data_IF_501747378630
#
_entry.id   IF_501747378630
#
_cell.length_a   1.000
_cell.length_b   1.000
_cell.length_c   1.000
_cell.angle_alpha   90.00
_cell.angle_beta   90.00
_cell.angle_gamma   90.00
#
_symmetry.space_group_name_H-M   'P 1'
#
loop_
_entity.id
_entity.type
_entity.pdbx_description
1 polymer ?
#
# COMPACT_ATOMS: atom_id res chain seq x y z
N UNK A 1 14.32 -9.28 4.52
CA UNK A 1 13.35 -9.06 4.09
C UNK A 1 12.30 -9.59 4.00
N UNK A 2 10.61 -9.89 4.85
CA UNK A 2 10.18 -10.73 4.57
C UNK A 2 8.67 -9.72 3.62
N UNK A 3 8.80 -10.49 2.59
CA UNK A 3 8.00 -9.44 1.71
C UNK A 3 6.71 -10.27 1.32
N UNK A 4 5.40 -10.72 1.96
CA UNK A 4 4.50 -11.41 1.18
C UNK A 4 3.21 -11.06 -0.20
N UNK A 5 3.77 -10.98 -0.91
CA UNK A 5 2.80 -10.83 -1.82
C UNK A 5 1.54 -11.41 -2.15
N UNK A 6 0.14 -10.76 -2.22
CA UNK A 6 -0.64 -11.14 -2.15
C UNK A 6 -1.62 -11.68 -3.85
N UNK A 7 -1.62 -12.98 -3.89
CA UNK A 7 -2.35 -12.41 -5.34
C UNK A 7 -3.99 -12.45 -5.03
N UNK A 8 -4.83 -11.21 -5.72
CA UNK A 8 -6.19 -11.01 -5.40
C UNK A 8 -6.59 -11.26 -6.82
N UNK A 9 -7.29 -12.86 -6.59
CA UNK A 9 -8.63 -12.88 -7.62
C UNK A 9 -9.22 -12.27 -7.74
N UNK A 10 -9.95 -11.53 -9.05
CA UNK A 10 -10.87 -10.63 -9.03
C UNK A 10 -12.29 -10.78 -8.10
N UNK A 11 -12.26 -10.12 -6.93
CA UNK A 11 -13.23 -9.83 -6.06
C UNK A 11 -13.83 -8.31 -6.54
N UNK A 12 -14.77 -8.44 -6.29
CA UNK A 12 -15.67 -7.02 -6.78
C UNK A 12 -15.17 -5.58 -6.01
N UNK A 13 -14.55 -6.01 -4.85
CA UNK A 13 -14.23 -5.09 -4.11
C UNK A 13 -12.87 -5.61 -3.26
N UNK A 14 -11.36 -5.72 -3.35
CA UNK A 14 -10.25 -6.22 -2.88
C UNK A 14 -9.73 -5.97 -1.56
N UNK A 15 -10.40 -4.45 -1.31
CA UNK A 15 -10.13 -3.92 -0.50
C UNK A 15 -11.03 -4.55 0.87
N UNK A 16 -11.99 -4.15 0.90
CA UNK A 16 -12.99 -4.53 1.63
C UNK A 16 -12.97 -5.98 2.93
N UNK A 17 -12.69 -6.85 1.58
CA UNK A 17 -12.48 -8.55 2.23
C UNK A 17 -11.46 -9.27 2.41
N UNK A 18 -9.99 -8.22 2.20
CA UNK A 18 -8.72 -8.92 2.20
C UNK A 18 -8.12 -8.00 3.34
N UNK A 19 -7.94 -6.89 2.70
CA UNK A 19 -6.85 -5.68 3.58
C UNK A 19 -7.63 -5.27 4.75
N UNK A 20 -8.52 -4.84 4.99
CA UNK A 20 -9.27 -3.96 5.91
C UNK A 20 -9.13 -4.67 7.08
N UNK A 21 -10.00 -6.32 6.89
CA UNK A 21 -10.02 -6.90 8.32
C UNK A 21 -9.07 -7.10 8.89
N UNK A 22 -7.69 -6.86 8.13
CA UNK A 22 -6.70 -7.12 8.80
C UNK A 22 -6.02 -5.72 9.55
N UNK A 23 -6.26 -4.50 9.03
CA UNK A 23 -5.62 -2.68 9.76
C UNK A 23 -6.65 -2.90 10.54
N UNK A 24 -8.12 -3.42 10.35
CA UNK A 24 -9.48 -2.68 11.76
C UNK A 24 -9.01 -3.63 12.72
N UNK A 25 -7.87 -5.08 12.58
CA UNK A 25 -8.00 -5.41 13.74
C UNK A 25 -6.26 -5.68 14.66
N UNK A 26 -5.65 -4.85 13.62
CA UNK A 26 -4.23 -4.51 13.73
C UNK A 26 -4.35 -3.34 14.84
N UNK A 27 -3.58 -3.51 16.33
CA UNK A 27 -3.34 -2.28 17.38
C UNK A 27 -2.51 -1.43 17.27
N UNK A 28 -1.43 -1.71 16.36
CA UNK A 28 -0.51 -1.41 16.58
C UNK A 28 0.18 -0.25 15.62
N UNK A 29 -1.24 0.19 14.91
CA UNK A 29 -0.85 1.51 13.89
C UNK A 29 -0.39 1.17 12.65
N UNK A 30 0.55 2.49 12.64
CA UNK A 30 1.64 2.16 11.38
C UNK A 30 1.37 1.98 9.99
N UNK A 31 0.35 1.82 9.62
CA UNK A 31 -0.02 1.18 7.98
C UNK A 31 0.05 2.37 7.47
N UNK A 32 0.55 2.00 5.98
CA UNK A 32 0.31 2.85 5.17
C UNK A 32 0.04 2.12 3.78
N UNK A 33 -0.79 2.40 3.19
CA UNK A 33 -1.96 2.03 2.17
C UNK A 33 -1.08 2.81 0.86
N UNK A 34 -0.11 2.33 0.13
CA UNK A 34 0.25 2.92 -0.94
C UNK A 34 -0.83 2.67 -2.32
N UNK A 35 -1.59 3.58 -2.92
CA UNK A 35 -2.61 3.32 -4.03
C UNK A 35 -2.34 4.01 -5.49
N UNK A 36 -1.69 3.82 -6.28
CA UNK A 36 -1.19 4.15 -7.98
C UNK A 36 -3.06 4.38 -8.89
N UNK A 37 -3.87 4.34 -8.88
CA UNK A 37 -4.72 4.58 -9.55
C UNK A 37 -5.58 5.74 -8.61
N UNK A 38 -5.89 6.71 -8.89
CA UNK A 38 -6.79 7.95 -8.28
C UNK A 38 -8.39 7.37 -8.42
N UNK A 39 -8.96 6.30 -9.20
CA UNK A 39 -10.35 6.00 -8.69
C UNK A 39 -10.37 4.92 -7.37
N UNK A 40 -9.42 3.67 -7.71
CA UNK A 40 -9.13 3.16 -6.07
C UNK A 40 -8.83 4.29 -4.62
N UNK A 41 -7.75 5.44 -5.04
CA UNK A 41 -7.96 6.24 -3.97
C UNK A 41 -9.18 6.92 -3.55
N UNK A 42 -9.97 7.64 -3.83
CA UNK A 42 -10.89 7.47 -3.91
C UNK A 42 -12.09 6.32 -3.36
N UNK A 43 -12.28 5.44 -4.31
CA UNK A 43 -12.82 4.10 -3.03
C UNK A 43 -12.67 3.83 -1.84
N UNK A 44 -10.86 3.63 -1.21
CA UNK A 44 -10.50 3.92 -0.53
C UNK A 44 -10.97 4.91 0.42
N UNK A 45 -10.26 5.60 0.48
CA UNK A 45 -10.39 7.26 1.14
C UNK A 45 -11.94 7.01 1.47
N UNK A 46 -13.29 6.98 1.03
CA UNK A 46 -14.87 7.13 0.85
C UNK A 46 -15.02 5.98 2.32
N UNK A 47 -14.56 4.75 1.66
CA UNK A 47 -14.84 3.52 2.96
C UNK A 47 -13.99 3.80 3.97
N UNK A 48 -13.07 4.21 3.99
CA UNK A 48 -11.76 4.88 5.17
C UNK A 48 -13.19 5.47 6.41
N UNK A 49 -13.60 6.75 5.37
CA UNK A 49 -14.59 7.28 6.20
C UNK A 49 -15.67 6.84 6.83
N UNK A 50 -16.56 6.22 5.58
CA UNK A 50 -17.45 5.12 6.33
C UNK A 50 -17.83 4.81 7.44
N UNK A 51 -16.12 4.37 7.77
CA UNK A 51 -16.14 2.87 8.66
C UNK A 51 -14.96 4.27 10.12
N UNK A 52 -15.43 5.11 9.95
CA UNK A 52 -14.43 6.00 11.03
C UNK A 52 -13.55 6.02 11.35
N UNK A 53 -12.44 5.28 10.39
CA UNK A 53 -11.12 5.05 10.83
C UNK A 53 -10.10 6.20 10.90
N UNK A 54 -9.13 6.27 12.08
CA UNK A 54 -8.32 7.34 12.41
C UNK A 54 -6.90 6.80 11.01
N UNK A 55 -7.30 8.01 9.99
CA UNK A 55 -6.41 8.04 8.83
C UNK A 55 -6.30 9.20 8.57
N UNK A 56 -4.84 9.39 7.74
CA UNK A 56 -4.47 10.54 7.43
C UNK A 56 -4.70 10.25 5.56
N UNK A 57 -4.75 11.19 4.88
CA UNK A 57 -4.39 11.32 3.65
C UNK A 57 -3.00 12.21 2.80
N UNK A 58 -1.97 11.53 2.03
CA UNK A 58 -1.23 12.06 1.44
C UNK A 58 -1.62 12.36 -0.43
N UNK A 59 -2.89 13.00 -0.59
CA UNK A 59 -3.11 12.60 -2.31
C UNK A 59 -2.57 14.14 -2.56
N UNK A 60 -2.65 13.77 -4.09
CA UNK A 60 -2.17 15.36 -4.86
C UNK A 60 -2.79 16.99 -4.36
N UNK A 61 -4.19 16.90 -4.24
CA UNK A 61 -4.85 18.00 -4.18
C UNK A 61 -4.77 18.22 -2.40
N UNK A 62 -4.07 17.95 -1.36
CA UNK A 62 -3.63 17.73 -0.05
C UNK A 62 -2.84 19.08 0.11
N UNK A 63 -3.26 20.07 1.25
CA UNK A 63 -2.49 21.40 1.09
C UNK A 63 -1.06 20.98 1.49
N UNK A 64 0.15 21.64 1.21
CA UNK A 64 1.38 21.16 2.21
C UNK A 64 1.35 21.48 3.68
N UNK A 65 0.75 22.24 4.38
CA UNK A 65 0.52 22.54 5.74
C UNK A 65 -0.41 20.91 6.24
N UNK A 66 -1.34 20.57 5.82
CA UNK A 66 -1.83 19.49 6.22
C UNK A 66 -0.88 18.23 5.60
N UNK A 67 -0.43 18.05 5.05
CA UNK A 67 0.56 17.03 4.76
C UNK A 67 1.78 17.05 5.49
N UNK A 68 2.39 17.95 6.27
CA UNK A 68 3.53 18.02 7.30
C UNK A 68 3.04 17.77 8.19
N UNK A 69 1.36 17.83 8.37
CA UNK A 69 0.89 17.62 9.82
C UNK A 69 0.44 16.44 9.72
N UNK A 70 0.28 16.02 8.85
CA UNK A 70 -0.30 14.55 8.97
C UNK A 70 0.71 13.48 8.87
N UNK A 71 2.13 13.84 8.53
CA UNK A 71 3.31 13.10 8.62
C UNK A 71 3.54 13.10 9.78
N UNK A 72 3.34 14.36 10.34
CA UNK A 72 3.49 14.33 12.54
C UNK A 72 2.98 13.78 12.81
N UNK A 73 1.52 13.49 12.75
CA UNK A 73 0.91 12.82 13.94
C UNK A 73 0.33 10.98 13.02
N UNK A 74 0.71 10.97 11.80
CA UNK A 74 1.43 9.46 11.46
C UNK A 74 2.43 8.92 12.52
N UNK A 75 3.67 9.50 12.35
CA UNK A 75 4.94 8.88 12.98
C UNK A 75 4.42 9.36 14.54
N UNK A 76 3.93 10.30 15.14
CA UNK A 76 3.26 10.26 16.18
C UNK A 76 2.32 8.71 16.71
N UNK A 77 1.91 8.05 15.91
CA UNK A 77 0.82 6.95 15.95
C UNK A 77 -0.87 7.83 16.35
N UNK A 78 -0.99 9.05 16.52
CA UNK A 78 -2.17 9.77 16.47
C UNK A 78 -2.99 9.09 15.09
N UNK A 79 -2.51 9.10 14.45
CA UNK A 79 -2.94 8.56 12.93
C UNK A 79 -2.55 6.95 12.34
N UNK A 80 -3.71 6.01 12.96
CA UNK A 80 -3.35 4.42 12.23
C UNK A 80 -3.10 4.25 10.85
N UNK A 81 -3.47 5.00 10.57
CA UNK A 81 -3.63 4.50 8.59
C UNK A 81 -3.21 5.75 8.13
N UNK A 82 -2.15 5.89 7.14
CA UNK A 82 -1.91 6.83 5.94
C UNK A 82 -2.14 6.27 4.48
N UNK A 83 -3.00 6.79 3.81
CA UNK A 83 -3.45 6.72 2.46
C UNK A 83 -2.67 7.85 1.28
N UNK A 84 -1.69 7.05 0.59
CA UNK A 84 -0.77 7.53 -0.12
C UNK A 84 -0.75 7.37 -1.58
N UNK A 85 -0.77 8.51 -2.21
CA UNK A 85 -0.84 7.96 -3.87
C UNK A 85 0.30 8.40 -4.70
N UNK A 86 0.46 7.89 -5.64
CA UNK A 86 1.79 7.67 -6.83
C UNK A 86 1.61 9.02 -6.79
N UNK A 87 0.63 10.04 -7.75
CA UNK A 87 0.29 11.31 -7.80
C UNK A 87 1.60 11.99 -6.87
N UNK A 88 1.29 12.06 -5.39
CA UNK A 88 1.85 12.85 -4.40
C UNK A 88 3.45 12.14 -4.52
N UNK A 89 3.72 10.82 -4.47
CA UNK A 89 4.95 10.69 -4.57
C UNK A 89 5.66 11.11 -5.81
N UNK A 90 5.25 11.08 -6.99
CA UNK A 90 6.02 11.67 -8.29
C UNK A 90 6.23 12.83 -8.00
N UNK A 91 5.38 13.83 -7.44
CA UNK A 91 5.50 15.31 -7.59
C UNK A 91 6.82 15.23 -6.66
N UNK A 92 7.09 15.02 -4.97
CA UNK A 92 7.17 15.23 -4.03
C UNK A 92 8.45 14.49 -3.38
N UNK A 93 8.36 13.06 -3.65
CA UNK A 93 8.78 11.72 -2.93
C UNK A 93 9.18 11.94 -1.65
N UNK A 94 8.13 12.37 -0.64
CA UNK A 94 8.35 12.65 0.45
C UNK A 94 8.83 11.35 1.64
N UNK A 95 9.70 11.72 2.14
CA UNK A 95 10.09 10.31 3.09
C UNK A 95 9.30 10.53 4.49
N UNK A 96 8.55 9.12 4.56
CA UNK A 96 7.69 8.87 5.29
C UNK A 96 8.16 8.13 6.41
N UNK A 97 8.07 8.22 7.40
CA UNK A 97 8.72 7.58 8.70
C UNK A 97 7.35 6.91 9.70
N UNK A 98 7.72 5.80 10.16
CA UNK A 98 6.66 5.44 11.19
C UNK A 98 6.11 4.31 10.45
N UNK A 99 6.68 3.28 9.14
CA UNK A 99 5.80 2.44 8.55
C UNK A 99 6.16 1.07 8.68
N UNK A 100 5.09 1.17 9.56
CA UNK A 100 5.54 -0.48 10.39
C UNK A 100 4.69 -1.79 9.23
N UNK A 101 3.89 -1.50 8.62
CA UNK A 101 2.69 -2.40 7.69
C UNK A 101 2.68 -1.39 6.49
N UNK A 102 3.28 -1.88 5.26
CA UNK A 102 3.22 -1.34 3.75
C UNK A 102 2.19 -2.18 3.09
N UNK A 103 1.10 -1.55 2.82
CA UNK A 103 0.11 -2.69 1.61
C UNK A 103 0.46 -1.81 0.30
N UNK A 104 0.99 -2.18 -1.05
CA UNK A 104 0.37 -1.57 -1.83
C UNK A 104 -0.74 -2.47 -2.73
N UNK A 105 -1.60 -1.39 -2.59
CA UNK A 105 -2.98 -1.49 -3.31
C UNK A 105 -2.54 -2.07 -4.76
N UNK A 106 -1.83 -1.25 -5.45
CA UNK A 106 -1.97 -1.45 -6.68
C UNK A 106 -1.27 -1.36 -6.53
N UNK A 107 0.36 -1.99 -7.85
CA UNK A 107 1.14 -1.99 -8.51
C UNK A 107 1.50 -0.50 -8.86
N UNK A 108 2.99 0.55 -8.71
CA UNK A 108 3.12 1.49 -9.35
C UNK A 108 3.27 1.57 -10.83
N UNK A 109 3.20 2.65 -11.54
CA UNK A 109 3.05 2.32 -13.01
C UNK A 109 4.72 2.40 -13.09
N UNK A 110 5.39 3.21 -12.73
CA UNK A 110 7.03 2.96 -12.73
C UNK A 110 7.80 2.16 -11.76
N UNK A 111 8.65 1.52 -12.29
CA UNK A 111 9.24 0.81 -11.97
C UNK A 111 10.18 1.16 -10.17
N UNK A 112 10.62 2.27 -11.05
CA UNK A 112 11.32 3.11 -9.87
C UNK A 112 10.71 3.49 -8.92
N UNK A 113 9.57 3.46 -8.31
CA UNK A 113 8.65 3.83 -7.44
C UNK A 113 8.89 2.35 -6.16
N UNK A 114 8.74 1.02 -6.71
CA UNK A 114 8.67 0.33 -5.92
C UNK A 114 9.51 -0.13 -4.85
N UNK A 115 10.93 -0.06 -5.61
CA UNK A 115 12.08 0.19 -4.21
C UNK A 115 11.77 1.36 -3.39
N UNK A 116 11.68 2.51 -4.13
CA UNK A 116 11.46 4.06 -3.02
C UNK A 116 10.49 3.63 -1.88
N UNK A 117 9.09 2.98 -2.26
CA UNK A 117 8.33 2.76 -1.50
C UNK A 117 8.50 1.90 -0.50
N UNK A 118 9.04 0.81 -0.80
CA UNK A 118 9.97 -0.15 0.19
C UNK A 118 10.53 0.44 1.17
N UNK A 119 11.54 0.84 0.97
CA UNK A 119 12.76 1.42 1.36
C UNK A 119 12.03 2.40 2.48
N UNK A 120 10.97 3.16 2.46
CA UNK A 120 10.20 3.73 3.64
C UNK A 120 9.81 2.63 4.42
N UNK A 121 9.50 1.32 4.54
CA UNK A 121 9.32 0.53 5.59
C UNK A 121 10.36 0.29 6.67
N UNK A 122 9.77 0.40 7.95
CA UNK A 122 10.81 1.07 8.76
C UNK A 122 11.25 -0.67 9.40
N UNK A 123 12.96 -0.83 9.29
CA UNK A 123 12.59 -1.92 10.00
C UNK A 123 12.39 -2.25 11.17
N UNK A 124 11.53 -3.32 11.55
CA UNK A 124 11.04 -3.72 12.76
C UNK A 124 11.11 -5.21 13.00
N UNK A 125 10.80 -6.15 14.19
CA UNK A 125 10.11 -7.59 14.39
C UNK A 125 9.02 -7.96 13.70
N UNK A 126 8.74 -6.44 13.62
CA UNK A 126 6.72 -6.98 13.29
C UNK A 126 6.45 -6.28 12.03
N UNK A 127 7.51 -6.16 11.39
CA UNK A 127 7.52 -5.06 10.13
C UNK A 127 6.84 -6.20 9.11
N UNK A 128 5.58 -5.85 7.64
CA UNK A 128 5.01 -6.44 7.23
C UNK A 128 4.61 -5.66 5.86
N UNK A 129 5.32 -6.26 4.48
CA UNK A 129 4.58 -5.72 3.16
C UNK A 129 4.14 -6.85 2.55
N UNK A 130 2.81 -6.07 2.21
CA UNK A 130 1.86 -6.55 1.64
C UNK A 130 1.38 -6.14 -0.29
N UNK A 131 1.42 -6.90 -0.87
CA UNK A 131 1.41 -6.17 -2.14
C UNK A 131 -0.13 -7.07 -2.70
N UNK A 132 -0.63 -6.16 -3.79
CA UNK A 132 -2.13 -6.84 -3.72
C UNK A 132 -1.82 -6.69 -5.69
N UNK A 133 -2.63 -7.75 -6.43
CA UNK A 133 -2.06 -7.65 -7.91
C UNK A 133 -3.26 -8.76 -8.40
N UNK A 134 -3.30 -8.60 -9.73
CA UNK A 134 -4.70 -9.29 -10.21
C UNK A 134 -3.68 -9.92 -11.90
N UNK A 135 -4.73 -10.75 -12.66
CA UNK A 135 -3.78 -11.26 -13.82
C UNK A 135 -3.74 -10.25 -14.98
N UNK A 136 -4.91 -8.77 -14.69
CA UNK A 136 -4.40 -7.60 -15.75
C UNK A 136 -2.79 -6.84 -15.48
N UNK A 137 -2.19 -7.24 -13.72
CA UNK A 137 -1.64 -6.45 -13.57
C UNK A 137 -0.21 -6.95 -13.86
N UNK A 138 0.06 -8.14 -14.88
CA UNK A 138 0.88 -8.80 -15.42
C UNK A 138 2.48 -8.34 -15.56
N UNK A 139 1.99 -7.68 -17.15
CA UNK A 139 3.01 -6.37 -17.03
C UNK A 139 3.63 -5.48 -15.88
N UNK A 140 3.03 -4.89 -15.41
CA UNK A 140 3.54 -4.34 -14.24
C UNK A 140 4.12 -5.46 -12.92
N UNK A 141 3.81 -6.25 -12.76
CA UNK A 141 4.20 -7.52 -11.83
C UNK A 141 5.32 -7.76 -12.83
N UNK A 142 5.58 -8.55 -13.82
CA UNK A 142 7.13 -8.69 -14.80
C UNK A 142 8.17 -7.57 -14.65
N UNK A 143 7.47 -6.50 -14.58
CA UNK A 143 8.89 -4.90 -14.45
C UNK A 143 9.35 -5.13 -12.60
N UNK A 144 8.72 -5.65 -11.92
CA UNK A 144 8.99 -5.57 -10.31
C UNK A 144 9.89 -7.16 -10.10
N UNK A 145 9.18 -7.98 -10.36
CA UNK A 145 9.94 -9.29 -9.82
C UNK A 145 10.37 -10.22 -10.84
N UNK A 146 10.54 -9.24 -12.24
CA UNK A 146 10.75 -10.60 -13.43
C UNK A 146 9.83 -11.01 -13.76
N UNK A 147 10.15 -11.85 -15.18
CA UNK A 147 9.07 -13.02 -16.17
C UNK A 147 8.95 -14.37 -15.57
N UNK A 148 9.67 -14.61 -14.87
CA UNK A 148 9.61 -16.15 -15.04
C UNK A 148 8.87 -15.79 -13.51
N UNK A 149 8.81 -15.08 -12.09
CA UNK A 149 8.20 -14.90 -11.04
C UNK A 149 6.98 -14.61 -11.10
N UNK A 150 6.55 -13.34 -11.78
CA UNK A 150 5.35 -12.75 -12.58
C UNK A 150 4.56 -13.82 -13.18
N UNK A 151 5.40 -14.98 -13.99
CA UNK A 151 4.21 -15.96 -14.43
C UNK A 151 3.97 -17.04 -13.79
N UNK A 152 4.78 -17.18 -13.00
CA UNK A 152 4.19 -18.31 -11.84
C UNK A 152 3.90 -17.85 -10.73
N UNK A 153 3.37 -16.47 -10.04
CA UNK A 153 2.54 -15.55 -9.41
C UNK A 153 1.42 -15.79 -10.05
N UNK A 154 1.27 -15.81 -11.37
CA UNK A 154 -0.30 -15.33 -11.98
C UNK A 154 -1.21 -16.33 -12.47
N UNK A 155 -0.03 -17.47 -12.64
CA UNK A 155 -0.74 -19.28 -13.07
C UNK A 155 -0.88 -19.91 -11.82
N UNK A 156 -0.08 -19.65 -10.71
CA UNK A 156 -0.56 -20.67 -9.73
C UNK A 156 -2.02 -20.16 -8.43
N UNK A 157 -2.89 -21.52 -8.55
CA UNK A 157 -3.80 -21.04 -7.84
C UNK A 157 -3.54 -20.80 -6.53
N UNK A 158 -2.50 -20.46 -6.03
CA UNK A 158 -2.11 -19.89 -4.33
C UNK A 158 -2.59 -18.63 -4.38
N UNK A 159 -2.82 -18.30 -3.39
CA UNK A 159 -3.27 -16.75 -2.84
C UNK A 159 -2.29 -15.65 -2.58
N UNK A 160 -1.51 -16.67 -1.68
CA UNK A 160 -0.50 -16.11 -1.09
C UNK A 160 0.95 -16.52 -1.31
N UNK A 161 2.03 -15.37 -1.60
CA UNK A 161 3.46 -15.80 -2.02
C UNK A 161 4.30 -15.14 -1.39
N UNK A 162 5.68 -15.80 -1.18
CA UNK A 162 6.67 -14.86 -0.39
C UNK A 162 8.08 -15.01 -0.76
N UNK A 163 8.62 -13.69 -1.79
CA UNK A 163 9.34 -13.48 -1.97
C UNK A 163 10.56 -12.63 -1.09
N UNK A 164 11.38 -13.46 -1.16
CA UNK A 164 12.99 -12.85 -0.53
C UNK A 164 13.80 -12.14 -1.41
#
# INVERSE_FOLDING_TARGET
MRMIVRKVCVIPNPFINVVFPKIKDSVQGGTMIFISSYFEFVRVRNFLKSQNSSFCLLGEYTKQSDISRARVWFFEGMRKIMLYSERAHFYHRYKIRGIKNLIIYSLPERKEFYPEIINMLEESEDMSCTVLFSRLDQLRLERIVGTKHAKRMTSSEKSIFVFC
#
